data_IF_043464338985
#
_entry.id   IF_043464338985
#
_cell.length_a   1.000
_cell.length_b   1.000
_cell.length_c   1.000
_cell.angle_alpha   90.00
_cell.angle_beta   90.00
_cell.angle_gamma   90.00
#
_symmetry.space_group_name_H-M   'P 1'
#
loop_
_entity.id
_entity.type
_entity.pdbx_description
1 polymer ?
#
# COMPACT_ATOMS: atom_id res chain seq x y z
N UNK A 1 16.48 13.78 -16.56
CA UNK A 1 17.58 12.90 -16.14
C UNK A 1 17.52 13.99 -14.94
N UNK A 2 18.32 14.19 -13.61
CA UNK A 2 18.54 15.12 -12.80
C UNK A 2 17.58 15.39 -11.47
N UNK A 3 16.35 15.51 -12.26
CA UNK A 3 15.23 15.65 -11.06
C UNK A 3 15.24 14.82 -9.83
N UNK A 4 14.43 15.65 -8.91
CA UNK A 4 14.86 15.40 -7.38
C UNK A 4 13.21 14.63 -7.69
N UNK A 5 12.88 13.30 -7.20
CA UNK A 5 11.29 12.60 -7.37
C UNK A 5 11.55 12.63 -6.03
N UNK A 6 10.39 12.72 -5.36
CA UNK A 6 9.74 12.54 -3.93
C UNK A 6 8.70 11.90 -4.73
N UNK A 7 8.51 10.54 -4.14
CA UNK A 7 7.64 9.40 -3.84
C UNK A 7 6.63 9.28 -2.42
N UNK A 8 5.15 9.73 -1.94
CA UNK A 8 4.73 9.02 -0.87
C UNK A 8 3.94 7.82 -0.91
N UNK A 9 4.96 7.38 -0.18
CA UNK A 9 4.34 5.68 -0.10
C UNK A 9 5.95 5.19 -0.30
N UNK A 10 5.83 3.64 0.68
CA UNK A 10 6.86 2.92 -0.19
C UNK A 10 5.95 1.20 -0.22
N UNK A 11 4.87 1.20 -0.92
CA UNK A 11 4.55 -0.36 -1.08
C UNK A 11 5.39 -0.24 -2.34
N UNK A 12 4.65 -1.51 -3.02
CA UNK A 12 5.29 -2.13 -4.59
C UNK A 12 5.30 -1.62 -5.59
N UNK A 13 3.87 -0.26 -5.50
CA UNK A 13 3.77 0.99 -7.23
C UNK A 13 4.94 2.05 -6.47
N UNK A 14 4.92 2.19 -4.97
CA UNK A 14 6.10 3.41 -5.06
C UNK A 14 7.54 2.52 -5.23
N UNK A 15 7.79 1.53 -5.15
CA UNK A 15 9.73 0.80 -5.58
C UNK A 15 9.16 0.82 -7.10
N UNK A 16 8.34 0.28 -7.61
CA UNK A 16 8.12 0.47 -9.30
C UNK A 16 8.28 2.01 -9.75
N UNK A 17 7.68 2.89 -9.12
CA UNK A 17 7.90 4.54 -9.50
C UNK A 17 9.91 4.75 -9.31
N UNK A 18 10.11 4.25 -8.06
CA UNK A 18 11.14 4.79 -7.89
C UNK A 18 12.58 4.10 -8.66
N UNK A 19 12.25 2.26 -9.04
CA UNK A 19 13.22 2.06 -10.06
C UNK A 19 13.03 2.71 -11.36
N UNK A 20 11.55 2.69 -12.17
CA UNK A 20 11.63 3.42 -13.45
C UNK A 20 11.85 4.77 -12.93
N UNK A 21 12.07 5.72 -12.30
CA UNK A 21 12.89 7.03 -12.43
C UNK A 21 14.03 7.09 -12.40
N UNK A 22 14.84 5.72 -11.72
CA UNK A 22 16.10 5.62 -11.76
C UNK A 22 16.62 5.57 -12.99
N UNK A 23 15.96 4.54 -14.04
CA UNK A 23 16.15 4.18 -15.61
C UNK A 23 15.89 5.16 -16.16
N UNK A 24 14.93 6.37 -15.74
CA UNK A 24 15.62 7.93 -16.33
C UNK A 24 16.28 9.13 -16.29
N UNK A 25 16.95 8.61 -15.48
CA UNK A 25 18.37 9.11 -14.84
C UNK A 25 17.77 10.35 -13.84
N UNK A 26 16.89 9.95 -12.75
CA UNK A 26 16.14 10.76 -12.18
C UNK A 26 16.54 10.37 -10.85
N UNK A 27 16.43 10.93 -9.61
CA UNK A 27 17.04 10.56 -8.32
C UNK A 27 15.66 10.80 -7.05
N UNK A 28 15.54 9.18 -7.52
CA UNK A 28 14.01 8.99 -6.34
C UNK A 28 14.29 8.80 -5.05
N UNK A 29 13.51 9.61 -4.13
CA UNK A 29 13.25 9.29 -2.40
C UNK A 29 11.86 8.64 -2.53
N UNK A 30 11.92 7.50 -1.66
CA UNK A 30 10.32 7.28 -1.33
C UNK A 30 10.14 7.52 -0.26
N UNK A 31 8.82 7.86 0.40
CA UNK A 31 8.70 8.46 1.93
C UNK A 31 7.54 7.47 2.21
N UNK A 32 7.83 6.71 3.77
CA UNK A 32 7.18 6.02 4.21
C UNK A 32 6.39 6.44 5.60
N UNK A 33 5.29 6.82 6.23
CA UNK A 33 4.78 6.99 7.68
C UNK A 33 4.57 6.44 8.48
N UNK A 34 4.74 4.93 8.22
CA UNK A 34 4.64 3.72 8.91
C UNK A 34 5.96 3.24 9.05
N UNK A 35 6.16 2.59 10.31
CA UNK A 35 7.47 1.74 10.68
C UNK A 35 7.85 0.49 9.43
N UNK A 36 9.30 0.70 9.10
CA UNK A 36 9.59 -0.47 8.37
C UNK A 36 9.22 -2.03 8.85
N UNK A 37 9.12 -1.83 10.12
CA UNK A 37 8.39 -3.31 10.26
C UNK A 37 7.06 -3.92 10.05
N UNK A 38 6.10 -2.76 10.15
CA UNK A 38 5.00 -2.62 9.75
C UNK A 38 4.58 -2.32 8.69
N UNK A 39 5.53 -2.36 7.23
CA UNK A 39 5.05 -2.12 6.21
C UNK A 39 4.51 -2.95 5.50
N UNK A 40 4.02 -2.80 4.19
CA UNK A 40 3.25 -3.75 3.79
C UNK A 40 4.11 -4.37 2.27
N UNK A 41 5.16 -3.39 2.28
CA UNK A 41 6.24 -3.49 1.02
C UNK A 41 7.07 -5.06 1.23
N UNK A 42 7.17 -5.65 0.07
CA UNK A 42 8.25 -7.82 0.00
C UNK A 42 8.95 -7.03 0.29
N UNK A 43 10.10 -7.91 1.32
CA UNK A 43 11.55 -7.32 1.72
C UNK A 43 12.04 -7.84 0.13
N UNK A 44 11.82 -8.55 -0.31
CA UNK A 44 12.71 -8.98 -1.85
C UNK A 44 12.41 -7.65 -2.84
N UNK A 45 11.10 -6.95 -3.07
CA UNK A 45 11.03 -5.74 -4.06
C UNK A 45 11.63 -4.69 -3.21
N UNK A 46 11.96 -4.38 -1.84
CA UNK A 46 12.48 -3.28 -1.19
C UNK A 46 13.97 -3.47 -1.43
N UNK A 47 14.61 -4.60 -1.22
CA UNK A 47 15.83 -4.79 -1.25
C UNK A 47 16.44 -4.46 -2.62
N UNK A 48 15.50 -5.15 -3.60
CA UNK A 48 15.86 -4.92 -5.01
C UNK A 48 15.88 -3.21 -5.72
N UNK A 49 15.18 -2.34 -5.02
CA UNK A 49 14.72 -1.36 -5.20
C UNK A 49 15.71 -0.66 -4.28
N UNK A 50 16.24 -0.85 -3.34
CA UNK A 50 17.55 -0.22 -2.60
C UNK A 50 18.91 -0.80 -3.34
N UNK A 51 19.16 -1.98 -3.94
CA UNK A 51 20.36 -2.39 -4.46
C UNK A 51 20.32 -1.03 -5.76
N UNK A 52 19.09 -1.50 -6.74
CA UNK A 52 19.22 -0.24 -7.64
C UNK A 52 19.21 1.32 -7.54
N UNK A 53 19.33 1.47 -6.41
CA UNK A 53 19.73 3.22 -5.45
C UNK A 53 18.25 3.82 -4.97
N UNK A 54 17.36 3.50 -4.71
CA UNK A 54 16.44 3.78 -4.50
C UNK A 54 16.19 3.98 -2.94
N UNK A 55 16.07 5.57 -3.08
CA UNK A 55 16.05 6.11 -1.16
C UNK A 55 14.89 6.05 -0.63
N UNK A 56 15.04 5.17 0.49
CA UNK A 56 13.51 4.84 0.82
C UNK A 56 13.64 5.29 2.26
N UNK A 57 12.64 5.93 2.68
CA UNK A 57 12.60 6.69 3.78
C UNK A 57 11.74 6.03 4.99
N UNK A 58 11.83 5.05 5.50
CA UNK A 58 10.44 4.99 6.61
C UNK A 58 10.46 5.53 7.66
N UNK A 59 9.34 5.81 8.62
CA UNK A 59 9.01 6.89 9.52
C UNK A 59 8.89 8.36 9.21
N UNK A 60 8.82 8.24 7.51
CA UNK A 60 8.52 10.06 7.22
C UNK A 60 7.46 10.14 6.39
N UNK A 61 7.28 11.27 6.88
CA UNK A 61 6.10 11.85 5.85
C UNK A 61 6.10 13.55 5.01
N UNK A 62 5.50 13.69 4.03
CA UNK A 62 5.34 15.31 3.62
C UNK A 62 4.42 15.74 4.33
N UNK A 63 4.48 16.95 4.83
CA UNK A 63 3.38 17.49 5.31
C UNK A 63 2.73 18.82 4.52
N UNK A 64 3.85 19.40 3.93
CA UNK A 64 3.73 20.69 2.82
C UNK A 64 4.32 20.05 2.02
N UNK A 65 3.51 20.75 0.65
CA UNK A 65 4.82 20.52 -0.59
C UNK A 65 4.39 21.74 -1.42
N UNK A 66 5.42 22.82 -1.44
CA UNK A 66 5.06 24.16 -2.40
C UNK A 66 6.56 24.38 -3.24
N UNK A 67 6.25 24.79 -4.80
CA UNK A 67 7.40 25.48 -4.86
C UNK A 67 8.44 24.80 -5.19
N UNK A 68 8.28 23.13 -5.76
CA UNK A 68 9.23 22.02 -5.93
C UNK A 68 10.21 21.83 -4.58
N UNK A 69 9.61 22.21 -3.18
CA UNK A 69 10.13 21.59 -1.88
C UNK A 69 8.78 20.79 -1.43
N UNK A 70 9.14 20.35 -0.76
CA UNK A 70 8.76 19.12 0.52
C UNK A 70 9.11 19.54 1.78
N UNK A 71 8.37 19.69 2.99
CA UNK A 71 8.58 19.30 4.46
C UNK A 71 8.41 17.81 4.62
N UNK A 72 9.35 17.33 5.00
CA UNK A 72 9.12 16.31 5.65
C UNK A 72 9.29 15.82 7.11
N UNK A 73 9.15 15.12 7.77
CA UNK A 73 8.73 15.09 9.48
C UNK A 73 8.58 13.70 9.72
N UNK A 74 9.53 13.62 10.74
CA UNK A 74 9.22 12.39 10.92
C UNK A 74 8.34 12.04 12.01
N UNK A 75 8.21 10.37 12.15
CA UNK A 75 6.71 9.62 12.49
C UNK A 75 7.16 8.67 13.39
N UNK A 76 6.58 8.56 14.14
CA UNK A 76 6.39 7.53 15.10
C UNK A 76 5.65 6.72 14.98
N UNK A 77 5.19 4.60 15.28
CA UNK A 77 4.20 4.27 15.28
C UNK A 77 4.68 3.17 16.16
N UNK A 78 3.81 2.53 17.18
CA UNK A 78 4.42 1.49 18.10
C UNK A 78 3.19 0.55 18.43
N UNK A 79 2.57 0.34 17.10
CA UNK A 79 1.98 -0.62 17.34
C UNK A 79 1.50 -0.69 15.58
N UNK A 80 1.10 -1.79 14.50
CA UNK A 80 0.77 -1.71 13.46
C UNK A 80 -0.75 -2.14 13.03
N UNK A 81 -1.62 -1.45 14.74
CA UNK A 81 -3.18 -1.16 14.60
C UNK A 81 -2.89 0.75 14.97
N UNK A 82 -2.08 1.07 15.58
CA UNK A 82 -2.15 2.58 15.51
C UNK A 82 -1.61 3.19 14.52
N UNK A 83 -2.25 4.67 13.97
CA UNK A 83 -1.53 5.27 13.01
C UNK A 83 -0.46 5.74 13.81
N UNK A 84 0.44 6.02 12.85
CA UNK A 84 1.33 6.88 12.85
C UNK A 84 1.53 8.16 13.34
N UNK A 85 2.07 8.77 14.22
CA UNK A 85 1.64 10.19 14.77
C UNK A 85 3.20 11.02 14.60
N UNK A 86 3.12 12.41 13.73
CA UNK A 86 3.77 13.37 13.91
C UNK A 86 4.80 13.65 14.82
N UNK A 87 6.23 13.76 14.68
CA UNK A 87 7.31 14.06 15.80
C UNK A 87 7.39 15.53 15.84
N UNK A 88 7.00 16.85 16.56
CA UNK A 88 7.24 17.87 15.77
C UNK A 88 8.62 18.38 16.20
N UNK A 89 8.69 19.23 15.76
CA UNK A 89 10.27 19.74 15.44
C UNK A 89 11.49 18.99 15.03
N UNK A 90 10.98 17.96 13.75
CA UNK A 90 11.67 17.23 13.52
C UNK A 90 11.53 17.36 11.68
N UNK A 91 11.05 18.65 11.36
CA UNK A 91 11.02 19.02 9.95
C UNK A 91 11.84 19.03 9.31
N UNK A 92 12.10 18.46 8.28
CA UNK A 92 13.46 18.67 7.08
C UNK A 92 12.93 19.09 5.73
N UNK A 93 13.21 20.49 4.95
CA UNK A 93 13.00 20.33 3.51
C UNK A 93 13.58 20.09 2.65
N UNK A 94 13.21 19.45 1.58
CA UNK A 94 13.95 19.10 0.59
C UNK A 94 13.09 19.11 -0.63
N UNK A 95 13.90 19.58 -1.59
CA UNK A 95 13.66 19.89 -2.99
C UNK A 95 12.96 18.24 -3.40
N UNK A 96 12.22 19.08 -3.99
CA UNK A 96 11.28 17.68 -4.86
C UNK A 96 10.53 17.91 -6.34
N UNK A 97 11.26 18.22 -7.29
CA UNK A 97 11.29 18.45 -8.61
C UNK A 97 9.59 18.30 -9.33
N UNK A 98 9.42 16.87 -8.79
CA UNK A 98 8.03 15.29 -8.90
C UNK A 98 7.47 15.14 -7.73
N UNK A 99 6.49 15.49 -7.67
CA UNK A 99 5.64 14.43 -6.59
C UNK A 99 4.90 13.66 -7.08
N UNK A 100 4.95 11.80 -6.65
CA UNK A 100 4.36 11.07 -7.22
C UNK A 100 3.65 10.52 -5.75
N UNK A 101 2.09 10.37 -6.03
CA UNK A 101 1.23 9.80 -4.89
C UNK A 101 1.30 8.42 -4.85
N UNK A 102 1.77 7.33 -4.02
CA UNK A 102 1.90 5.66 -4.23
C UNK A 102 0.76 5.80 -3.03
N UNK A 103 0.04 6.20 -2.57
CA UNK A 103 -0.92 6.02 -1.34
C UNK A 103 -2.08 4.68 -1.42
N UNK A 104 -2.04 3.78 -2.61
CA UNK A 104 -2.69 3.34 -2.97
C UNK A 104 -3.94 3.86 -3.95
N UNK A 105 -5.04 2.96 -3.54
CA UNK A 105 -6.38 3.40 -4.81
C UNK A 105 -7.24 2.45 -3.72
N UNK A 106 -8.74 3.52 -4.22
CA UNK A 106 -10.32 3.17 -3.40
C UNK A 106 -11.02 3.36 -4.53
N UNK A 107 -12.42 2.73 -4.47
CA UNK A 107 -13.38 3.24 -5.75
C UNK A 107 -14.15 4.08 -4.54
N UNK A 108 -14.66 5.40 -5.40
CA UNK A 108 -15.42 6.44 -5.03
C UNK A 108 -16.60 5.87 -4.65
N UNK A 109 -16.97 6.85 -3.99
CA UNK A 109 -18.24 6.25 -3.33
C UNK A 109 -19.29 6.20 -4.40
N UNK A 110 -19.32 6.85 -5.58
CA UNK A 110 -20.34 7.44 -7.09
C UNK A 110 -20.56 5.28 -7.78
N UNK A 111 -19.33 4.92 -7.28
CA UNK A 111 -19.14 3.41 -8.04
C UNK A 111 -19.79 2.64 -7.92
N UNK A 112 -20.84 2.96 -6.43
CA UNK A 112 -22.08 2.13 -5.82
C UNK A 112 -23.17 2.42 -6.58
N UNK A 113 -23.32 3.80 -7.36
CA UNK A 113 -24.17 4.13 -8.01
C UNK A 113 -24.41 3.85 -9.19
N UNK A 114 -23.27 3.28 -9.99
CA UNK A 114 -23.04 2.49 -11.17
C UNK A 114 -23.15 1.42 -11.63
N UNK A 115 -23.02 0.84 -9.95
CA UNK A 115 -22.47 -0.86 -9.89
C UNK A 115 -23.22 -0.93 -9.00
N UNK A 116 -24.45 -1.61 -8.64
CA UNK A 116 -24.98 -1.48 -7.50
C UNK A 116 -25.20 -2.72 -7.19
N UNK A 117 -25.02 -3.53 -7.87
CA UNK A 117 -25.02 -5.28 -8.12
C UNK A 117 -22.90 -5.47 -8.08
N UNK A 118 -22.35 -4.88 -8.16
CA UNK A 118 -21.01 -5.19 -7.75
C UNK A 118 -20.81 -5.82 -6.61
N UNK A 119 -19.29 -6.82 -6.71
CA UNK A 119 -19.11 -6.95 -5.34
C UNK A 119 -18.30 -5.46 -4.77
N UNK A 120 -19.22 -5.08 -3.66
CA UNK A 120 -18.56 -4.62 -2.50
C UNK A 120 -17.79 -5.18 -1.81
N UNK A 121 -16.67 -4.82 -0.60
CA UNK A 121 -15.83 -5.20 0.18
C UNK A 121 -17.02 -5.68 1.48
N UNK A 122 -17.45 -7.04 1.05
CA UNK A 122 -18.51 -7.33 2.42
C UNK A 122 -17.34 -7.50 3.47
N UNK A 123 -18.59 -7.06 4.49
CA UNK A 123 -18.56 -7.41 5.68
C UNK A 123 -18.76 -9.14 6.09
N UNK A 124 -17.36 -9.57 6.70
CA UNK A 124 -17.63 -11.17 6.70
C UNK A 124 -18.49 -10.75 8.15
N UNK A 125 -20.08 -11.45 7.69
CA UNK A 125 -20.60 -12.41 8.89
C UNK A 125 -20.66 -13.61 9.07
N UNK A 126 -19.92 -14.28 8.90
CA UNK A 126 -19.71 -15.38 9.45
C UNK A 126 -18.03 -16.52 8.56
N UNK A 127 -17.28 -17.24 9.18
CA UNK A 127 -16.45 -17.96 8.96
C UNK A 127 -16.61 -19.12 8.40
N UNK A 128 -16.60 -20.27 7.41
CA UNK A 128 -17.43 -21.45 7.08
C UNK A 128 -16.03 -22.53 8.06
N UNK A 129 -16.88 -23.88 8.33
CA UNK A 129 -16.03 -24.79 9.20
C UNK A 129 -15.02 -25.15 8.64
N UNK A 130 -14.45 -25.83 9.57
CA UNK A 130 -12.92 -26.57 8.77
C UNK A 130 -13.00 -27.44 7.73
N UNK A 131 -14.29 -28.27 7.29
CA UNK A 131 -14.31 -28.94 5.93
C UNK A 131 -14.54 -27.95 4.55
N UNK A 132 -14.19 -26.59 4.91
CA UNK A 132 -14.31 -25.86 3.86
C UNK A 132 -13.37 -26.05 2.68
N UNK A 133 -13.72 -26.81 1.14
CA UNK A 133 -13.06 -27.08 0.06
C UNK A 133 -13.12 -26.06 -0.69
N UNK A 134 -12.30 -24.85 -0.59
CA UNK A 134 -12.30 -24.30 -1.64
C UNK A 134 -11.09 -24.41 -3.20
N UNK A 135 -11.24 -23.53 -4.14
CA UNK A 135 -10.08 -23.77 -5.27
C UNK A 135 -8.81 -24.63 -5.17
N UNK A 136 -8.25 -25.23 -4.75
CA UNK A 136 -7.49 -26.64 -4.00
C UNK A 136 -6.32 -25.49 -3.33
N UNK A 137 -6.54 -24.85 -1.97
CA UNK A 137 -5.69 -24.23 -0.83
C UNK A 137 -5.66 -25.02 -0.23
N UNK A 138 -4.64 -25.69 0.35
CA UNK A 138 -4.47 -26.33 1.83
C UNK A 138 -4.55 -25.01 2.79
N UNK A 139 -5.03 -25.45 3.86
CA UNK A 139 -4.61 -24.43 5.20
C UNK A 139 -3.03 -24.57 5.58
N UNK A 140 -2.25 -24.37 4.99
CA UNK A 140 -0.94 -23.87 5.23
C UNK A 140 -0.84 -22.66 5.86
N UNK A 141 -0.88 -22.38 7.16
CA UNK A 141 0.31 -21.12 7.39
C UNK A 141 1.46 -20.49 6.86
N UNK A 142 1.24 -19.37 5.80
CA UNK A 142 2.21 -18.99 5.21
C UNK A 142 2.71 -17.85 5.73
N UNK A 143 4.09 -17.46 5.86
CA UNK A 143 4.63 -16.18 6.85
C UNK A 143 3.86 -14.41 6.34
N UNK A 144 3.13 -14.87 5.59
CA UNK A 144 1.98 -13.12 5.90
C UNK A 144 1.30 -13.38 6.35
N UNK A 145 1.20 -12.17 7.01
CA UNK A 145 -0.44 -11.80 8.22
C UNK A 145 -1.34 -12.14 7.94
N UNK A 146 -1.53 -12.58 6.83
CA UNK A 146 -3.45 -13.18 6.27
C UNK A 146 -2.59 -14.51 5.55
N UNK A 147 -3.80 -15.44 6.04
CA UNK A 147 -4.25 -16.91 6.05
C UNK A 147 -4.43 -16.93 4.36
N UNK A 148 -3.94 -17.93 3.56
CA UNK A 148 -4.49 -17.82 1.93
C UNK A 148 -5.86 -18.17 2.19
N UNK A 149 -6.27 -19.26 2.95
CA UNK A 149 -7.11 -19.41 3.08
C UNK A 149 -8.27 -18.11 3.59
N UNK A 150 -8.18 -17.33 4.24
CA UNK A 150 -8.60 -15.84 4.73
C UNK A 150 -8.80 -15.22 3.27
N UNK A 151 -7.66 -15.29 2.54
CA UNK A 151 -7.88 -14.40 1.18
C UNK A 151 -8.88 -15.26 0.31
N UNK A 152 -8.34 -16.14 0.41
CA UNK A 152 -9.24 -17.48 -0.71
C UNK A 152 -10.71 -17.25 -0.15
N UNK A 153 -11.19 -17.39 1.06
CA UNK A 153 -12.35 -17.26 1.39
C UNK A 153 -12.98 -16.22 1.13
N UNK A 154 -12.65 -14.63 1.40
CA UNK A 154 -13.04 -13.53 0.84
C UNK A 154 -13.31 -13.12 -0.68
N UNK A 155 -12.70 -14.53 -1.13
CA UNK A 155 -12.72 -13.76 -2.85
C UNK A 155 -14.01 -14.70 -3.21
N UNK A 156 -14.45 -15.40 -1.94
CA UNK A 156 -15.39 -17.10 -2.68
C UNK A 156 -16.94 -15.93 -2.48
N UNK A 157 -16.91 -15.16 -1.21
CA UNK A 157 -17.80 -14.63 -0.24
C UNK A 157 -17.87 -13.83 -1.25
N UNK A 158 -16.87 -12.88 -1.85
CA UNK A 158 -17.02 -11.46 -2.45
C UNK A 158 -18.35 -12.11 -3.80
N UNK A 159 -17.73 -13.24 -4.35
CA UNK A 159 -17.83 -13.40 -5.98
C UNK A 159 -19.35 -14.17 -5.49
N UNK A 160 -19.63 -14.80 -4.07
CA UNK A 160 -21.32 -15.10 -4.20
C UNK A 160 -22.11 -13.98 -3.88
N UNK A 161 -21.53 -12.81 -3.22
CA UNK A 161 -22.20 -11.60 -2.92
C UNK A 161 -22.40 -10.88 -4.22
N UNK A 162 -21.81 -11.06 -5.28
CA UNK A 162 -22.08 -10.56 -6.59
C UNK A 162 -22.71 -11.10 -7.82
N UNK A 163 -23.34 -12.35 -7.14
CA UNK A 163 -24.04 -13.36 -7.75
C UNK A 163 -25.44 -12.39 -8.16
N UNK A 164 -25.68 -12.18 -9.53
CA UNK A 164 -27.54 -11.55 -9.15
C UNK A 164 -28.16 -12.22 -8.76
N UNK A 165 -29.24 -12.28 -8.83
CA UNK A 165 -30.59 -12.85 -8.33
C UNK A 165 -31.26 -13.43 -9.66
N UNK A 166 -30.87 -13.14 -10.96
CA UNK A 166 -31.20 -13.42 -11.67
C UNK A 166 -30.25 -14.45 -12.62
N UNK A 167 -29.47 -15.36 -11.89
CA UNK A 167 -28.73 -16.14 -12.27
C UNK A 167 -29.50 -17.40 -12.19
N UNK A 168 -30.83 -17.82 -12.74
CA UNK A 168 -31.12 -18.73 -13.24
C UNK A 168 -31.04 -19.09 -14.56
#
# INVERSE_FOLDING_TARGET
EGKKILVIGAGNTAMDVGRIAIRFGAIPTCVEWVTESFARVRSDELEEARHEGVSVRFNTTATLITDGKATLVTTQQSDPKVLPKLIPGTEEIVDADIVVLALGYRLGSEFGQLAPQAPFRASESTKPDDNWITSGIFSGNHNYNRSIADLSWKREVAVAAARSPYAA
#
